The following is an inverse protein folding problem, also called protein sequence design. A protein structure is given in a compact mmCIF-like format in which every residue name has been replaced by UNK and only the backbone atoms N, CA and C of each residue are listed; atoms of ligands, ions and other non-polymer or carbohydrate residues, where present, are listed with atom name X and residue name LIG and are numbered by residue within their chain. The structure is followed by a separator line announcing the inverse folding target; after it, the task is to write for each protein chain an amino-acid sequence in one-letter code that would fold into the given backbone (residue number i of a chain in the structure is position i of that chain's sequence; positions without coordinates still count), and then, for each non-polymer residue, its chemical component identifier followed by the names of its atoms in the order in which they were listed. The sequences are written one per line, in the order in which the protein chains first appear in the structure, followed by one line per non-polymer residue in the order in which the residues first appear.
data_IF_060354760359
#
_entry.id   IF_060354760359
#
_cell.length_a   1.000
_cell.length_b   1.000
_cell.length_c   1.000
_cell.angle_alpha   90.00
_cell.angle_beta   90.00
_cell.angle_gamma   90.00
#
_symmetry.space_group_name_H-M   'P 1'
#
loop_
_entity.id
_entity.type
_entity.pdbx_description
1 polymer ?
#
# COMPACT_ATOMS: atom_id res chain seq x y z
N UNK A 1 -25.03 -0.56 -3.04
CA UNK A 1 -23.92 -0.49 -2.86
C UNK A 1 -23.47 0.81 -2.11
N UNK A 2 -23.06 1.35 -1.06
CA UNK A 2 -23.35 2.15 -0.10
C UNK A 2 -21.92 2.77 -0.17
N UNK A 3 -21.04 3.56 -1.12
CA UNK A 3 -19.78 3.72 -0.53
C UNK A 3 -18.99 4.57 0.70
N UNK A 4 -18.52 3.78 1.32
CA UNK A 4 -18.08 3.87 2.64
C UNK A 4 -16.59 5.39 2.42
N UNK A 5 -17.10 6.62 2.79
CA UNK A 5 -16.08 7.37 2.87
C UNK A 5 -14.89 6.83 3.50
N UNK A 6 -13.95 7.52 2.87
CA UNK A 6 -12.53 7.08 3.43
C UNK A 6 -12.27 8.07 4.27
N UNK A 7 -11.41 7.08 5.41
CA UNK A 7 -11.48 7.48 6.30
C UNK A 7 -10.10 8.37 6.60
N UNK A 8 -10.27 9.94 7.51
CA UNK A 8 -9.27 10.60 7.80
C UNK A 8 -8.05 10.22 8.27
N UNK A 9 -7.05 10.40 7.74
CA UNK A 9 -5.68 9.80 8.54
C UNK A 9 -5.06 10.84 9.90
N UNK A 10 -4.76 10.08 10.81
CA UNK A 10 -4.31 11.04 12.02
C UNK A 10 -2.77 11.73 11.26
N UNK A 11 -2.69 13.00 11.94
CA UNK A 11 -1.88 13.67 11.50
C UNK A 11 -1.11 14.03 12.19
N UNK A 12 -0.10 14.95 12.21
CA UNK A 12 0.92 15.50 13.11
C UNK A 12 0.10 16.72 14.31
N UNK A 13 -0.53 17.49 14.02
CA UNK A 13 -1.46 18.35 14.82
C UNK A 13 -2.18 17.30 15.93
N UNK A 14 -2.93 16.14 15.18
CA UNK A 14 -3.97 15.41 15.77
C UNK A 14 -2.44 14.49 16.62
N UNK A 15 -1.62 14.27 16.99
CA UNK A 15 -0.78 13.09 17.42
C UNK A 15 -0.62 14.52 18.80
N UNK A 16 0.08 15.89 18.09
CA UNK A 16 0.27 16.87 19.59
C UNK A 16 -0.79 17.02 20.05
N UNK A 17 -2.44 17.19 19.87
CA UNK A 17 -2.94 16.68 20.54
C UNK A 17 -3.44 15.61 21.65
N UNK A 18 -3.62 13.91 20.62
CA UNK A 18 -3.56 13.01 21.65
C UNK A 18 -2.34 13.57 22.59
N UNK A 19 -0.96 13.40 22.21
CA UNK A 19 -0.38 13.42 23.69
C UNK A 19 -0.39 14.89 25.20
N UNK A 20 -1.25 15.70 24.56
CA UNK A 20 -1.63 17.09 25.38
C UNK A 20 -2.56 16.03 26.50
N UNK A 21 -3.56 15.56 25.53
CA UNK A 21 -4.83 14.91 26.50
C UNK A 21 -4.14 14.00 27.42
N UNK A 22 -3.30 13.08 26.41
CA UNK A 22 -3.18 12.04 27.90
C UNK A 22 -1.97 12.68 28.94
N UNK A 23 -1.22 13.74 28.54
CA UNK A 23 -0.50 14.32 29.72
C UNK A 23 -1.51 15.16 30.44
N UNK A 24 -2.81 15.56 30.23
CA UNK A 24 -3.88 15.68 30.76
C UNK A 24 -4.61 14.56 31.65
N UNK A 25 -3.90 13.92 31.22
CA UNK A 25 -4.94 12.38 31.69
C UNK A 25 -6.00 12.24 31.19
N UNK A 26 -6.54 12.61 30.24
CA UNK A 26 -8.08 12.08 30.27
C UNK A 26 -7.89 10.72 29.17
N UNK A 27 -9.47 10.02 29.29
CA UNK A 27 -9.02 8.71 28.72
C UNK A 27 -9.42 8.73 27.27
N UNK A 28 -9.23 7.53 26.52
CA UNK A 28 -9.25 7.87 24.92
C UNK A 28 -10.78 7.92 24.47
N UNK A 29 -11.48 7.49 25.46
CA UNK A 29 -13.20 8.20 25.01
C UNK A 29 -13.33 9.70 24.53
N UNK A 30 -12.53 10.67 26.00
CA UNK A 30 -13.05 11.86 25.58
C UNK A 30 -11.57 12.27 24.46
N UNK A 31 -10.03 12.03 24.18
CA UNK A 31 -9.90 12.14 23.45
C UNK A 31 -10.18 11.82 21.90
N UNK A 32 -11.25 10.77 21.45
CA UNK A 32 -12.10 10.39 20.89
C UNK A 32 -13.02 11.53 20.19
N UNK A 33 -13.64 11.99 21.20
CA UNK A 33 -14.46 13.54 20.95
C UNK A 33 -14.33 14.65 20.60
N UNK A 34 -12.90 14.69 21.61
CA UNK A 34 -12.02 16.32 21.24
C UNK A 34 -11.16 16.08 19.58
N UNK A 35 -10.76 15.18 18.71
CA UNK A 35 -10.36 15.05 17.76
C UNK A 35 -11.34 14.47 16.84
N UNK A 36 -12.24 14.06 16.78
CA UNK A 36 -13.23 13.23 15.79
C UNK A 36 -13.07 12.05 15.11
N UNK A 37 -11.84 11.24 16.08
CA UNK A 37 -11.52 10.03 15.34
C UNK A 37 -12.50 9.17 16.33
N UNK A 38 -12.89 7.66 16.05
CA UNK A 38 -12.82 6.74 16.67
C UNK A 38 -11.89 5.94 18.38
N UNK A 39 -12.64 5.63 19.03
CA UNK A 39 -11.96 5.10 20.27
C UNK A 39 -11.03 4.04 19.60
N UNK A 40 -11.69 3.25 18.64
CA UNK A 40 -11.04 2.34 18.46
C UNK A 40 -9.19 2.60 17.71
N UNK A 41 -9.59 3.78 16.88
CA UNK A 41 -8.20 4.39 16.39
C UNK A 41 -7.49 5.30 17.05
N UNK A 42 -7.57 5.67 17.82
CA UNK A 42 -6.93 6.73 19.49
C UNK A 42 -6.52 5.14 19.83
N UNK A 43 -6.73 3.81 20.39
CA UNK A 43 -6.42 2.84 21.04
C UNK A 43 -5.16 2.72 20.14
N UNK A 44 -5.42 2.24 19.36
CA UNK A 44 -4.55 1.17 17.87
C UNK A 44 -3.17 2.27 17.58
N UNK A 45 -3.57 3.53 17.90
CA UNK A 45 -2.33 4.93 17.72
C UNK A 45 -1.75 4.48 18.61
N UNK A 46 -2.07 5.12 20.19
CA UNK A 46 -1.51 5.00 21.46
C UNK A 46 -0.65 4.09 21.01
N UNK A 47 -1.23 2.57 21.13
CA UNK A 47 -0.86 0.82 21.30
C UNK A 47 0.45 0.74 20.26
N UNK A 48 0.21 1.00 19.32
CA UNK A 48 0.96 0.59 18.08
C UNK A 48 2.27 1.81 17.82
N UNK A 49 1.97 2.87 18.56
CA UNK A 49 3.46 3.93 18.51
C UNK A 49 3.58 4.99 19.73
N UNK A 50 3.57 3.73 20.55
CA UNK A 50 4.47 3.85 22.41
C UNK A 50 5.60 3.28 22.23
N UNK A 51 6.31 3.72 23.02
CA UNK A 51 8.06 3.23 23.59
C UNK A 51 7.54 2.60 24.30
N UNK A 52 7.90 1.34 24.40
CA UNK A 52 7.83 0.17 25.76
C UNK A 52 8.89 0.38 26.67
N UNK A 53 8.62 0.56 27.79
CA UNK A 53 10.11 -0.23 28.61
C UNK A 53 9.77 -1.54 29.21
N UNK A 54 10.82 -2.25 29.36
CA UNK A 54 10.45 -3.35 29.74
C UNK A 54 9.30 -4.39 29.48
N UNK A 55 9.76 -4.62 28.14
CA UNK A 55 8.51 -5.40 27.73
C UNK A 55 7.82 -7.08 27.75
N UNK A 56 8.54 -7.15 28.45
CA UNK A 56 8.84 -9.01 29.02
C UNK A 56 7.99 -8.51 30.15
N UNK A 57 7.88 -7.85 30.83
CA UNK A 57 6.72 -7.67 32.40
C UNK A 57 5.34 -7.49 32.29
N UNK A 58 4.56 -7.55 32.99
CA UNK A 58 2.93 -7.55 32.87
C UNK A 58 3.02 -6.14 32.82
N UNK A 59 2.08 -5.86 32.53
CA UNK A 59 1.46 -4.43 32.34
C UNK A 59 0.78 -3.45 33.80
N UNK A 60 1.55 -2.10 33.89
CA UNK A 60 1.84 -1.66 34.87
C UNK A 60 0.24 -1.60 35.77
N UNK A 61 -1.11 -0.74 34.92
CA UNK A 61 -1.92 -0.71 35.89
C UNK A 61 -3.09 -0.87 34.69
N UNK A 62 -3.84 -1.90 34.43
CA UNK A 62 -5.17 -2.12 33.78
C UNK A 62 -5.83 -0.41 33.63
N UNK A 63 -6.55 -0.13 32.46
CA UNK A 63 -7.02 1.50 32.36
C UNK A 63 -5.99 2.51 32.41
N UNK A 64 -4.72 2.44 32.49
CA UNK A 64 -3.95 3.23 32.34
C UNK A 64 -3.02 3.07 30.69
N UNK A 65 -3.52 3.93 29.88
CA UNK A 65 -2.25 3.88 28.27
C UNK A 65 -1.26 3.64 28.42
N UNK A 66 -0.87 5.28 29.48
CA UNK A 66 0.52 5.76 29.25
C UNK A 66 0.94 6.26 30.62
N UNK A 67 2.04 5.22 30.72
CA UNK A 67 2.86 5.56 32.43
C UNK A 67 3.46 7.19 32.90
N UNK A 68 2.99 8.20 31.79
CA UNK A 68 3.82 9.10 31.88
C UNK A 68 3.37 10.23 33.57
N UNK A 69 1.82 9.80 33.82
CA UNK A 69 1.50 10.23 34.90
C UNK A 69 1.63 9.26 36.30
N UNK A 70 2.08 8.20 36.09
CA UNK A 70 2.71 6.90 37.01
C UNK A 70 3.18 7.59 37.96
N UNK A 71 3.17 7.75 39.68
CA UNK A 71 3.22 8.29 40.92
C UNK A 71 4.36 7.09 40.90
N UNK A 72 4.65 5.96 40.65
CA UNK A 72 5.15 5.10 41.16
C UNK A 72 6.33 4.59 40.08
N UNK A 73 6.03 5.29 38.81
CA UNK A 73 7.20 5.97 37.33
C UNK A 73 8.43 5.26 37.98
N UNK A 74 9.41 5.75 38.43
CA UNK A 74 10.61 5.70 38.79
C UNK A 74 10.92 4.56 39.58
N UNK A 75 10.36 3.63 40.11
CA UNK A 75 10.61 2.32 41.32
C UNK A 75 9.81 1.03 40.16
N UNK A 76 8.37 1.47 39.19
CA UNK A 76 7.92 0.11 38.64
C UNK A 76 8.83 -0.54 37.93
N UNK A 77 9.27 -1.82 38.00
CA UNK A 77 9.49 -2.55 37.27
C UNK A 77 8.97 -3.35 36.00
N UNK A 78 6.97 -3.11 35.83
CA UNK A 78 6.37 -3.33 35.12
C UNK A 78 6.89 -2.72 33.91
N UNK A 79 6.25 -3.50 32.67
CA UNK A 79 5.96 -2.43 31.32
C UNK A 79 5.17 -1.28 31.39
N UNK A 80 6.29 -0.56 30.94
CA UNK A 80 5.95 0.53 30.69
C UNK A 80 5.19 1.21 29.37
N UNK A 81 4.38 1.61 29.21
CA UNK A 81 3.96 2.56 28.00
C UNK A 81 4.21 4.14 27.81
N UNK A 82 5.08 4.55 27.04
CA UNK A 82 5.96 6.39 27.06
C UNK A 82 4.90 6.39 25.42
N UNK A 83 4.28 7.60 25.12
CA UNK A 83 3.79 7.80 23.81
C UNK A 83 4.71 8.91 23.76
N UNK A 84 5.05 9.47 22.43
CA UNK A 84 5.86 11.39 22.07
C UNK A 84 5.07 11.23 20.69
N UNK A 85 4.53 12.31 20.18
CA UNK A 85 4.20 12.72 19.00
C UNK A 85 4.97 12.70 18.12
N UNK A 86 6.17 13.13 18.60
CA UNK A 86 7.70 12.98 17.49
C UNK A 86 7.79 11.54 17.07
N UNK A 87 8.37 10.90 18.09
CA UNK A 87 8.38 9.30 17.44
C UNK A 87 7.06 8.48 17.11
N UNK A 88 6.00 8.77 17.42
CA UNK A 88 4.65 8.58 16.26
C UNK A 88 4.62 9.00 14.98
N UNK A 89 4.62 10.06 14.82
CA UNK A 89 4.82 11.03 13.43
C UNK A 89 6.22 10.04 12.36
N UNK A 90 7.39 10.15 13.20
CA UNK A 90 8.46 9.26 12.88
C UNK A 90 8.33 7.90 12.20
N UNK A 91 7.42 6.96 13.14
CA UNK A 91 7.18 5.58 12.72
C UNK A 91 6.38 5.89 11.62
N UNK A 92 5.53 6.62 11.98
CA UNK A 92 4.07 6.81 10.89
C UNK A 92 4.80 6.86 9.42
N UNK A 93 5.86 7.90 9.43
CA UNK A 93 6.31 8.04 7.99
C UNK A 93 7.53 7.22 7.33
N UNK A 94 7.95 6.71 8.91
CA UNK A 94 8.83 5.25 8.17
C UNK A 94 8.03 4.31 7.29
N UNK A 95 6.67 3.71 7.72
CA UNK A 95 6.01 3.20 7.44
C UNK A 95 5.10 3.17 5.95
N UNK A 96 4.90 4.60 6.05
CA UNK A 96 4.58 5.13 4.58
C UNK A 96 5.72 4.88 3.75
N UNK A 97 6.98 5.43 3.84
CA UNK A 97 8.26 5.28 2.80
C UNK A 97 8.66 4.10 2.23
N UNK A 98 8.07 2.34 3.21
CA UNK A 98 8.60 1.31 2.47
C UNK A 98 7.29 0.66 2.02
N UNK A 99 7.46 -0.19 0.97
CA UNK A 99 6.67 -1.38 0.83
C UNK A 99 6.03 -1.79 1.55
N UNK A 100 5.01 -2.21 1.74
CA UNK A 100 4.30 -3.04 2.95
C UNK A 100 4.85 -4.63 3.04
N UNK A 101 5.20 -5.17 1.77
CA UNK A 101 5.96 -6.58 1.02
C UNK A 101 7.30 -5.97 1.04
N UNK A 102 8.62 -6.24 1.38
CA UNK A 102 9.59 -6.27 0.72
C UNK A 102 9.56 -7.32 -0.96
N UNK A 103 9.90 -6.27 -1.45
CA UNK A 103 10.05 -6.61 -2.77
C UNK A 103 10.12 -8.02 -2.69
N UNK A 104 9.62 -8.97 -3.38
CA UNK A 104 10.32 -10.50 -3.08
C UNK A 104 10.30 -11.03 -4.81
N UNK A 105 10.89 -10.07 -6.03
CA UNK A 105 11.14 -10.25 -7.00
C UNK A 105 12.46 -9.58 -7.45
N UNK A 106 13.57 -10.87 -7.23
CA UNK A 106 14.69 -11.50 -7.58
C UNK A 106 14.51 -10.94 -8.90
N UNK A 107 15.24 -9.83 -9.68
CA UNK A 107 15.27 -9.91 -10.72
C UNK A 107 15.28 -10.37 -11.99
N UNK A 108 15.34 -11.80 -11.78
CA UNK A 108 15.63 -12.85 -12.77
C UNK A 108 14.19 -13.38 -12.68
N UNK A 109 12.77 -13.30 -11.88
CA UNK A 109 11.37 -13.24 -11.88
C UNK A 109 10.29 -11.97 -12.43
N UNK A 110 11.55 -11.14 -12.79
CA UNK A 110 10.36 -10.05 -13.76
C UNK A 110 10.98 -10.11 -15.00
N UNK A 111 12.37 -10.45 -15.47
CA UNK A 111 12.46 -11.00 -16.72
C UNK A 111 12.16 -12.45 -17.23
N UNK A 112 11.77 -13.29 -16.45
CA UNK A 112 11.08 -14.85 -16.99
C UNK A 112 9.20 -14.25 -17.22
N UNK A 113 9.05 -13.28 -16.73
CA UNK A 113 7.19 -12.74 -16.87
C UNK A 113 7.50 -12.21 -17.97
N UNK A 114 8.72 -11.15 -18.64
CA UNK A 114 8.38 -10.50 -19.50
C UNK A 114 9.23 -11.51 -20.86
N UNK A 115 9.46 -12.29 -20.56
CA UNK A 115 9.98 -13.20 -21.97
C UNK A 115 8.56 -14.34 -21.60
N UNK A 116 7.72 -14.76 -21.10
CA UNK A 116 6.72 -15.17 -21.22
C UNK A 116 5.30 -14.13 -21.86
N UNK A 117 5.46 -13.39 -22.22
CA UNK A 117 4.35 -11.92 -22.44
C UNK A 117 4.89 -12.12 -23.85
N UNK A 118 6.03 -11.92 -24.40
CA UNK A 118 6.80 -12.19 -25.25
C UNK A 118 6.52 -12.95 -26.55
N UNK A 119 6.57 -14.53 -25.90
CA UNK A 119 6.47 -15.61 -26.47
C UNK A 119 4.64 -15.59 -26.53
N UNK A 120 3.69 -15.28 -25.89
CA UNK A 120 2.20 -15.41 -26.26
C UNK A 120 2.11 -14.18 -27.21
N UNK A 121 2.90 -13.24 -27.30
CA UNK A 121 3.14 -12.02 -28.98
C UNK A 121 2.85 -12.76 -29.70
N UNK A 122 4.61 -13.67 -29.70
CA UNK A 122 4.89 -14.02 -30.88
C UNK A 122 3.77 -15.21 -31.18
N UNK A 123 3.07 -15.68 -30.38
CA UNK A 123 2.39 -17.51 -30.66
C UNK A 123 0.94 -16.63 -31.35
N UNK A 124 0.69 -15.85 -30.96
CA UNK A 124 -0.63 -14.99 -31.26
C UNK A 124 -0.45 -14.50 -32.29
N UNK A 125 0.65 -13.51 -32.92
CA UNK A 125 0.98 -13.33 -34.44
C UNK A 125 0.82 -14.25 -35.29
N UNK A 126 1.71 -15.76 -34.77
CA UNK A 126 1.80 -16.65 -35.65
C UNK A 126 0.21 -17.33 -35.85
N UNK A 127 -0.41 -17.61 -35.20
CA UNK A 127 -1.68 -17.93 -35.25
C UNK A 127 -2.67 -17.11 -36.01
N UNK A 128 -2.49 -15.72 -35.90
CA UNK A 128 -3.25 -14.76 -37.10
C UNK A 128 -2.67 -14.73 -37.81
N UNK A 129 -1.51 -14.73 -38.72
CA UNK A 129 -1.15 -14.93 -40.06
C UNK A 129 -1.63 -16.74 -40.56
N UNK A 130 -1.56 -17.64 -39.78
CA UNK A 130 -2.03 -18.96 -40.04
C UNK A 130 -3.41 -18.46 -40.35
N UNK A 131 -4.05 -18.06 -39.69
CA UNK A 131 -5.73 -17.63 -40.19
C UNK A 131 -6.15 -17.72 -41.67
N UNK A 132 -4.99 -15.62 -41.68
CA UNK A 132 -4.81 -15.25 -42.92
C UNK A 132 -4.29 -15.91 -44.08
N UNK A 133 -3.42 -16.60 -43.75
CA UNK A 133 -3.13 -17.56 -45.05
C UNK A 133 -4.14 -18.63 -45.54
N UNK A 134 -5.05 -19.24 -44.18
CA UNK A 134 -5.75 -20.07 -44.44
C UNK A 134 -7.44 -19.82 -45.38
N UNK A 135 -7.54 -18.05 -45.13
CA UNK A 135 -8.39 -17.76 -45.73
C UNK A 135 -8.30 -16.76 -46.64
N UNK A 136 -6.93 -16.78 -47.67
CA UNK A 136 -6.42 -16.65 -48.62
C UNK A 136 -6.36 -18.10 -49.52
N UNK A 137 -6.60 -19.64 -48.99
CA UNK A 137 -6.40 -20.51 -49.92
C UNK A 137 -8.01 -20.71 -49.93
N UNK A 138 -8.87 -20.45 -49.30
CA UNK A 138 -10.16 -21.22 -49.49
C UNK A 138 -10.77 -19.58 -50.85
N UNK A 139 -10.25 -18.69 -50.64
CA UNK A 139 -10.39 -17.75 -51.39
C UNK A 139 -10.14 -18.03 -52.72
N UNK A 140 -9.17 -18.79 -53.04
CA UNK A 140 -8.19 -18.85 -54.57
C UNK A 140 -9.32 -20.07 -54.66
N UNK A 141 -9.96 -20.54 -53.88
CA UNK A 141 -10.63 -22.08 -54.10
C UNK A 141 -12.42 -21.99 -54.60
N UNK A 142 -12.76 -20.47 -54.30
CA UNK A 142 -14.09 -19.84 -54.97
C UNK A 142 -13.15 -18.53 -56.41
N UNK A 143 -13.19 -19.23 -57.34
CA UNK A 143 -13.55 -18.67 -58.45
C UNK A 143 -13.67 -17.15 -58.70
N UNK A 144 -13.13 -15.98 -58.01
CA UNK A 144 -13.47 -14.67 -58.47
C UNK A 144 -12.11 -13.91 -58.70
N UNK A 145 -12.16 -13.25 -60.21
CA UNK A 145 -10.60 -12.79 -60.58
C UNK A 145 -11.04 -11.43 -60.25
N UNK A 146 -10.41 -11.08 -59.21
CA UNK A 146 -10.16 -9.38 -58.97
C UNK A 146 -8.76 -9.13 -58.58
N UNK A 147 -8.33 -8.29 -59.61
CA UNK A 147 -6.85 -7.92 -59.55
C UNK A 147 -6.40 -7.31 -58.37
N UNK A 148 -5.21 -7.28 -57.95
CA UNK A 148 -4.92 -6.77 -56.73
C UNK A 148 -4.38 -5.36 -57.46
N UNK A 149 -4.93 -4.23 -57.54
CA UNK A 149 -4.78 -3.17 -57.95
C UNK A 149 -3.10 -2.54 -57.27
N UNK A 150 -1.95 -2.79 -58.29
CA UNK A 150 -0.90 -1.60 -57.84
C UNK A 150 -0.65 -1.42 -56.46
N UNK A 151 -0.24 -2.05 -55.52
CA UNK A 151 0.94 -1.33 -54.59
C UNK A 151 2.44 -1.01 -55.12
N UNK A 152 2.48 -0.14 -56.02
CA UNK A 152 3.93 -0.01 -56.40
C UNK A 152 3.78 1.93 -55.93
N UNK A 153 4.62 1.97 -55.05
CA UNK A 153 5.82 3.22 -55.16
C UNK A 153 5.38 4.37 -53.66
N UNK A 154 5.92 3.83 -52.88
CA UNK A 154 6.12 5.13 -51.67
C UNK A 154 6.96 4.85 -50.95
N UNK A 155 8.57 4.00 -51.52
CA UNK A 155 9.95 4.81 -51.28
C UNK A 155 10.70 5.83 -51.79
N UNK A 156 10.28 7.12 -51.18
CA UNK A 156 11.09 8.10 -51.84
C UNK A 156 11.92 8.22 -50.14
N UNK A 157 13.33 8.09 -50.23
CA UNK A 157 14.47 8.77 -49.89
C UNK A 157 14.06 10.55 -49.60
N UNK A 158 14.32 10.66 -48.38
CA UNK A 158 14.68 12.18 -48.37
C UNK A 158 16.04 12.75 -48.38
N UNK A 159 16.25 13.53 -49.40
CA UNK A 159 17.54 14.63 -49.16
C UNK A 159 16.54 15.67 -49.65
#
# INVERSE_FOLDING_TARGET
MVDKPKRRRIGISDRVRIQAALESGLPPSKIAEDTGFSKSAICREITSRSTVKNPTAPRCRPGLYVCSKCTKRAYCRKRKLYYSYRSADADAAAKRRGPRKGLPTRTDRILKLNYASDKIGLFLMRVKLKQEFSCARQANSCGEKSEPKLFRDLVRPRQ
#
